data_IF_559654566998
#
_entry.id   IF_559654566998
#
_cell.length_a   1.000
_cell.length_b   1.000
_cell.length_c   1.000
_cell.angle_alpha   90.00
_cell.angle_beta   90.00
_cell.angle_gamma   90.00
#
_symmetry.space_group_name_H-M   'P 1'
#
loop_
_entity.id
_entity.type
_entity.pdbx_description
1 polymer ?
#
# COMPACT_ATOMS: atom_id res chain seq x y z
N UNK A 1 27.97 -6.55 -6.48
CA UNK A 1 27.34 -7.53 -6.41
C UNK A 1 26.04 -7.53 -6.09
N UNK A 2 25.29 -5.99 -5.70
CA UNK A 2 24.34 -5.19 -5.59
C UNK A 2 22.97 -6.28 -6.55
N UNK A 3 23.58 -5.47 -7.61
CA UNK A 3 22.06 -5.73 -8.44
C UNK A 3 21.78 -7.70 -8.36
N UNK A 4 22.41 -8.52 -8.31
CA UNK A 4 22.01 -10.12 -8.31
C UNK A 4 20.89 -10.05 -7.11
N UNK A 5 21.36 -9.76 -6.20
CA UNK A 5 21.02 -9.50 -4.58
C UNK A 5 19.46 -9.19 -5.08
N UNK A 6 19.40 -7.68 -5.67
CA UNK A 6 18.03 -6.90 -5.91
C UNK A 6 17.37 -7.94 -6.48
N UNK A 7 17.74 -8.68 -7.57
CA UNK A 7 16.55 -9.14 -8.12
C UNK A 7 16.24 -10.66 -7.43
N UNK A 8 16.78 -11.13 -6.87
CA UNK A 8 16.63 -12.48 -5.96
C UNK A 8 14.94 -11.66 -4.68
N UNK A 9 15.45 -10.50 -4.37
CA UNK A 9 14.33 -10.23 -3.82
C UNK A 9 13.10 -9.30 -4.55
N UNK A 10 13.36 -9.44 -5.90
CA UNK A 10 12.11 -9.04 -6.73
C UNK A 10 12.14 -7.41 -6.37
N UNK A 11 13.35 -6.64 -5.73
CA UNK A 11 12.89 -5.57 -5.41
C UNK A 11 12.28 -5.17 -4.63
N UNK A 12 11.67 -6.14 -3.69
CA UNK A 12 11.09 -5.95 -2.42
C UNK A 12 11.94 -5.71 -1.33
N UNK A 13 11.43 -4.96 -0.41
CA UNK A 13 11.85 -4.41 1.15
C UNK A 13 10.92 -3.91 1.65
N UNK A 14 10.16 -4.71 2.74
CA UNK A 14 9.24 -4.29 3.15
C UNK A 14 9.77 -3.23 4.05
N UNK A 15 8.94 -2.23 5.10
CA UNK A 15 9.60 -1.07 5.63
C UNK A 15 9.07 -1.31 7.15
N UNK A 16 10.39 -1.80 7.90
CA UNK A 16 10.82 -2.40 8.99
C UNK A 16 10.31 -1.18 10.01
N UNK A 17 9.23 -1.94 10.86
CA UNK A 17 8.23 -1.21 11.99
C UNK A 17 8.38 -0.21 12.72
N UNK A 18 9.97 -0.60 13.31
CA UNK A 18 10.84 1.06 14.24
C UNK A 18 10.87 2.36 13.12
N UNK A 19 10.77 2.22 11.55
CA UNK A 19 10.84 3.17 10.65
C UNK A 19 9.46 3.70 10.17
N UNK A 20 8.13 2.41 10.36
CA UNK A 20 7.15 2.79 10.06
C UNK A 20 6.86 3.89 11.45
N UNK A 21 7.33 3.79 12.47
CA UNK A 21 6.48 4.74 13.86
C UNK A 21 7.47 5.64 13.63
N UNK A 22 8.75 5.92 13.68
CA UNK A 22 9.26 7.20 12.61
C UNK A 22 8.59 7.85 12.17
N UNK A 23 8.29 7.07 10.84
CA UNK A 23 7.45 8.23 9.73
C UNK A 23 6.01 8.83 9.98
N UNK A 24 5.15 8.08 11.08
CA UNK A 24 4.18 8.46 11.71
C UNK A 24 4.49 9.73 11.86
N UNK A 25 5.54 9.84 13.43
CA UNK A 25 6.38 11.10 13.91
C UNK A 25 6.06 12.13 13.43
N UNK A 26 6.24 11.89 12.12
CA UNK A 26 6.18 13.65 11.18
C UNK A 26 5.24 13.94 11.04
N UNK A 27 3.86 12.94 11.13
CA UNK A 27 2.64 13.63 10.39
C UNK A 27 1.84 13.78 12.00
N UNK A 28 0.90 15.18 11.40
CA UNK A 28 -0.32 15.71 12.16
C UNK A 28 -1.17 15.59 10.85
N UNK A 29 -2.17 15.01 11.45
CA UNK A 29 -3.48 14.63 10.35
C UNK A 29 -4.70 15.30 11.43
N UNK A 30 -5.47 16.04 10.77
CA UNK A 30 -6.94 15.86 10.59
C UNK A 30 -7.70 14.53 10.29
N UNK A 31 -8.79 13.95 11.44
CA UNK A 31 -9.30 13.04 10.76
C UNK A 31 -10.41 13.09 9.36
N UNK A 32 -10.26 12.23 8.47
CA UNK A 32 -10.50 12.69 7.45
C UNK A 32 -9.97 12.90 6.11
N UNK A 33 -8.75 12.13 6.12
CA UNK A 33 -7.52 12.29 5.32
C UNK A 33 -7.53 10.87 4.41
N UNK A 34 -6.60 10.94 2.82
CA UNK A 34 -6.62 10.16 2.45
C UNK A 34 -4.91 9.55 2.68
N UNK A 35 -4.29 8.47 2.28
CA UNK A 35 -2.95 8.09 1.91
C UNK A 35 -2.72 7.20 0.73
N UNK A 36 -1.71 7.44 0.28
CA UNK A 36 -1.28 7.01 -1.01
C UNK A 36 0.15 6.38 -0.65
N UNK A 37 0.56 5.13 -0.56
CA UNK A 37 1.14 3.89 -1.22
C UNK A 37 1.79 4.24 -2.58
N UNK A 38 2.67 4.62 -3.02
CA UNK A 38 3.03 3.89 -4.72
C UNK A 38 3.82 2.64 -4.84
N UNK A 39 4.19 1.76 -3.80
CA UNK A 39 4.83 1.02 -4.03
C UNK A 39 4.52 -0.33 -2.89
N UNK A 40 3.13 -0.13 -2.28
CA UNK A 40 2.45 -0.61 -0.94
C UNK A 40 2.66 -1.88 -0.95
N UNK A 41 3.47 -3.05 -1.69
CA UNK A 41 3.84 -4.22 -0.91
C UNK A 41 2.63 -4.81 -1.07
N UNK A 42 2.99 -5.33 0.13
CA UNK A 42 1.66 -6.45 0.55
C UNK A 42 0.66 -5.18 1.70
N UNK A 43 0.96 -4.23 1.19
CA UNK A 43 -0.14 -3.14 2.15
C UNK A 43 0.07 -2.95 3.82
N UNK A 44 1.78 -3.64 4.41
CA UNK A 44 1.38 -3.38 5.56
C UNK A 44 1.75 -2.46 6.62
N UNK A 45 2.82 -1.84 5.89
CA UNK A 45 3.02 -0.11 5.93
C UNK A 45 2.09 0.83 5.74
N UNK A 46 0.81 0.49 4.79
CA UNK A 46 -0.03 1.77 4.40
C UNK A 46 -0.98 1.35 5.40
N UNK A 47 -1.40 -0.01 5.69
CA UNK A 47 -2.41 -0.06 6.68
C UNK A 47 -1.81 0.66 8.53
N UNK A 48 -0.91 -0.09 8.67
CA UNK A 48 -0.72 0.88 10.09
C UNK A 48 -0.04 2.58 10.07
N UNK A 49 -0.03 3.09 8.95
CA UNK A 49 -0.03 4.42 8.42
C UNK A 49 -1.35 4.91 8.75
N UNK A 50 -2.18 4.65 7.79
CA UNK A 50 -3.82 4.47 7.93
C UNK A 50 -4.19 4.91 9.35
N UNK A 51 -4.05 3.29 9.79
CA UNK A 51 -4.79 3.51 11.43
C UNK A 51 -4.10 4.50 12.22
N UNK A 52 -3.12 4.27 12.84
CA UNK A 52 -2.49 5.38 13.53
C UNK A 52 -2.36 6.92 13.06
N UNK A 53 -2.93 6.92 11.65
CA UNK A 53 -3.00 8.80 11.09
C UNK A 53 -4.69 8.89 11.05
N UNK A 54 -5.42 8.02 11.22
CA UNK A 54 -6.79 8.01 10.79
C UNK A 54 -7.19 8.35 9.25
N UNK A 55 -6.30 7.56 8.28
CA UNK A 55 -6.08 7.89 6.86
C UNK A 55 -6.91 6.78 6.22
N UNK A 56 -7.66 7.47 5.37
CA UNK A 56 -8.21 6.05 4.32
C UNK A 56 -7.39 5.74 3.32
N UNK A 57 -6.43 3.96 3.20
CA UNK A 57 -5.55 3.60 2.68
C UNK A 57 -5.62 3.87 1.08
N UNK A 58 -5.16 4.28 0.06
CA UNK A 58 -4.82 3.38 -1.44
C UNK A 58 -3.37 3.27 -1.39
N UNK A 59 -3.17 2.37 -2.82
CA UNK A 59 -1.74 2.21 -3.07
C UNK A 59 -1.80 1.19 -3.88
N UNK A 60 -0.92 1.79 -4.83
CA UNK A 60 -0.26 0.56 -5.83
C UNK A 60 1.03 -0.21 -5.99
N UNK A 61 0.81 -1.25 -6.84
CA UNK A 61 1.75 -2.37 -6.50
C UNK A 61 2.27 -3.38 -7.95
N UNK A 62 2.74 -3.63 -8.46
CA UNK A 62 3.03 -3.71 -9.36
C UNK A 62 3.26 -5.48 -9.74
N UNK A 63 3.55 -6.22 -8.63
CA UNK A 63 3.61 -7.33 -8.03
C UNK A 63 2.20 -8.29 -8.34
N UNK A 64 1.59 -8.64 -8.80
CA UNK A 64 0.56 -9.43 -8.97
C UNK A 64 -0.11 -10.13 -7.51
N UNK A 65 1.07 -10.95 -6.98
CA UNK A 65 1.01 -11.29 -5.51
C UNK A 65 0.76 -10.57 -4.30
N UNK A 66 1.56 -9.44 -4.49
CA UNK A 66 1.50 -8.62 -3.67
C UNK A 66 0.33 -7.60 -3.71
N UNK A 67 0.02 -7.36 -4.86
CA UNK A 67 -1.31 -6.65 -4.87
C UNK A 67 -2.14 -7.06 -4.59
N UNK A 68 -2.69 -8.50 -4.51
CA UNK A 68 -3.47 -9.02 -3.95
C UNK A 68 -3.24 -9.25 -2.25
N UNK A 69 -2.23 -9.55 -1.97
CA UNK A 69 -1.89 -9.46 -0.61
C UNK A 69 -2.71 -7.90 0.66
N UNK A 70 -1.91 -6.90 -0.66
CA UNK A 70 -2.81 -5.80 0.08
C UNK A 70 -4.03 -5.21 -0.23
N UNK A 71 -4.69 -5.80 -1.60
CA UNK A 71 -6.07 -5.47 -1.08
C UNK A 71 -6.91 -6.77 0.02
N UNK A 72 -5.93 -7.42 0.32
CA UNK A 72 -6.77 -8.27 1.10
C UNK A 72 -6.54 -7.57 2.63
N UNK A 73 -5.22 -6.97 2.70
CA UNK A 73 -4.91 -5.95 3.91
C UNK A 73 -5.69 -4.96 4.34
N UNK A 74 -6.01 -4.44 3.07
CA UNK A 74 -6.70 -2.92 3.16
C UNK A 74 -8.29 -3.02 3.28
N UNK A 75 -8.85 -4.25 2.42
CA UNK A 75 -9.96 -4.65 2.54
C UNK A 75 -10.92 -4.95 3.86
N UNK A 76 -9.77 -5.75 4.63
CA UNK A 76 -10.00 -6.46 6.22
C UNK A 76 -10.10 -4.74 6.60
N UNK A 77 -9.22 -3.91 7.06
CA UNK A 77 -8.52 -2.99 7.86
C UNK A 77 -10.58 -2.03 7.19
N UNK A 78 -10.95 -1.51 6.10
CA UNK A 78 -12.16 -0.93 5.58
C UNK A 78 -13.78 -1.47 6.63
N UNK A 79 -13.18 -2.75 6.52
CA UNK A 79 -14.44 -3.71 7.02
C UNK A 79 -14.87 -3.08 8.69
N UNK A 80 -13.30 -3.07 9.26
CA UNK A 80 -13.85 -2.96 10.66
C UNK A 80 -13.74 -1.53 10.78
N UNK A 81 -13.79 -0.39 10.05
CA UNK A 81 -14.55 0.86 10.04
C UNK A 81 -15.53 1.29 9.29
N UNK A 82 -16.31 0.45 8.92
CA UNK A 82 -17.84 0.26 8.50
C UNK A 82 -17.72 1.27 7.31
N UNK A 83 -16.43 0.79 6.58
CA UNK A 83 -16.59 1.31 5.05
C UNK A 83 -16.92 0.53 3.77
N UNK A 84 -17.78 1.50 2.91
CA UNK A 84 -17.93 1.15 1.52
C UNK A 84 -16.45 -0.02 1.22
N UNK A 85 -17.12 -1.18 1.20
CA UNK A 85 -15.97 -2.51 0.87
C UNK A 85 -16.21 -2.34 -0.68
N UNK A 86 -16.41 -1.68 -1.90
CA UNK A 86 -16.61 -1.59 -2.96
C UNK A 86 -16.03 -0.60 -3.93
N UNK A 87 -15.30 0.10 -3.17
CA UNK A 87 -14.34 0.93 -3.49
C UNK A 87 -12.92 0.54 -3.92
N UNK A 88 -12.14 0.31 -5.23
CA UNK A 88 -10.64 -0.08 -5.61
C UNK A 88 -9.83 0.84 -4.93
N UNK A 89 -8.68 0.07 -4.03
CA UNK A 89 -8.34 1.00 -3.24
C UNK A 89 -6.98 0.79 -3.50
N UNK A 90 -6.62 -0.74 -4.08
CA UNK A 90 -5.22 -1.09 -4.72
C UNK A 90 -4.98 -1.17 -6.46
N UNK A 91 -3.81 -0.66 -6.22
CA UNK A 91 -4.10 -0.54 -7.87
C UNK A 91 -3.01 -1.97 -8.21
N UNK A 92 -3.07 -2.36 -9.28
CA UNK A 92 -2.30 -2.88 -9.86
C UNK A 92 -2.19 -3.31 -11.50
N UNK A 93 -2.57 -3.12 -12.28
CA UNK A 93 -2.95 -3.41 -13.55
C UNK A 93 -3.11 -2.46 -14.52
N UNK A 94 -3.30 -1.02 -13.82
CA UNK A 94 -3.86 0.36 -14.66
C UNK A 94 -2.64 0.74 -15.80
N UNK A 95 -1.44 0.06 -15.61
CA UNK A 95 -0.63 -0.22 -16.88
C UNK A 95 -0.98 -1.29 -18.30
N UNK A 96 -1.74 -1.93 -17.87
CA UNK A 96 -1.99 -2.74 -19.24
C UNK A 96 -3.30 -1.92 -20.22
N UNK A 97 -4.01 -0.94 -19.20
CA UNK A 97 -4.50 -0.28 -20.08
C UNK A 97 -3.88 0.41 -21.49
N UNK A 98 -2.55 0.99 -21.29
CA UNK A 98 -1.93 1.75 -21.91
C UNK A 98 -1.11 1.15 -22.87
N UNK A 99 -1.31 -0.02 -23.04
CA UNK A 99 -0.81 -1.41 -24.06
C UNK A 99 -1.73 -1.54 -24.96
N UNK A 100 -2.92 -1.34 -25.27
CA UNK A 100 -3.67 -1.90 -25.55
C UNK A 100 -4.58 -0.16 -26.61
N UNK A 101 -3.82 1.05 -25.85
CA UNK A 101 -4.31 2.17 -26.64
C UNK A 101 -3.43 2.73 -28.28
N UNK A 102 -2.42 1.79 -28.43
CA UNK A 102 -1.42 2.22 -29.41
C UNK A 102 -2.27 1.35 -30.74
#
# INVERSE_FOLDING_TARGET
>A
MSRLANTEKAGYYPLPPSITDLIISHFITSHDGRILDPAAGEGTALITLAEKLGLEPFGIELHEGRANAAREAVNQFMAQNDEDAFLTRILHDSYLNLITSR
#
